data_IF_430725525541
#
_entry.id   IF_430725525541
#
_cell.length_a   1.000
_cell.length_b   1.000
_cell.length_c   1.000
_cell.angle_alpha   90.00
_cell.angle_beta   90.00
_cell.angle_gamma   90.00
#
_symmetry.space_group_name_H-M   'P 1'
#
loop_
_entity.id
_entity.type
_entity.pdbx_description
1 polymer ?
#
# COMPACT_ATOMS: atom_id res chain seq x y z
N UNK A 1 -23.79 -6.43 28.93
CA UNK A 1 -22.78 -7.01 28.71
C UNK A 1 -22.35 -7.69 29.81
N UNK A 2 -22.42 -9.35 29.32
CA UNK A 2 -22.18 -10.38 30.13
C UNK A 2 -20.95 -10.59 30.55
N UNK A 3 -20.50 -11.20 31.68
CA UNK A 3 -19.01 -11.31 32.03
C UNK A 3 -18.31 -12.04 30.72
N UNK A 4 -18.82 -13.29 30.51
CA UNK A 4 -18.30 -13.92 29.44
C UNK A 4 -18.48 -13.15 28.22
N UNK A 5 -18.81 -12.33 27.88
CA UNK A 5 -18.28 -11.64 26.86
C UNK A 5 -17.24 -10.26 26.84
N UNK A 6 -17.35 -10.03 28.15
CA UNK A 6 -15.82 -9.37 28.27
C UNK A 6 -14.84 -10.64 28.47
N UNK A 7 -14.96 -11.75 29.39
CA UNK A 7 -14.09 -12.89 29.17
C UNK A 7 -13.66 -13.13 27.81
N UNK A 8 -14.24 -12.98 27.18
CA UNK A 8 -13.94 -13.74 25.55
C UNK A 8 -13.72 -12.68 24.54
N UNK A 9 -13.42 -11.25 24.80
CA UNK A 9 -12.81 -10.05 24.43
C UNK A 9 -11.21 -10.02 24.70
N UNK A 10 -11.07 -10.44 26.07
CA UNK A 10 -10.04 -10.55 26.82
C UNK A 10 -8.95 -11.59 26.80
N UNK A 11 -9.12 -12.88 26.63
CA UNK A 11 -8.69 -13.96 26.26
C UNK A 11 -8.70 -13.98 24.49
N UNK A 12 -9.66 -13.15 23.51
CA UNK A 12 -9.35 -13.27 22.38
C UNK A 12 -8.21 -12.21 22.41
N UNK A 13 -7.63 -11.23 22.79
CA UNK A 13 -7.34 -10.17 22.91
C UNK A 13 -5.79 -10.25 23.78
N UNK A 14 -5.92 -11.21 24.36
CA UNK A 14 -4.58 -11.20 25.28
C UNK A 14 -3.75 -12.60 24.61
N UNK A 15 -4.50 -13.55 24.23
CA UNK A 15 -4.12 -14.82 24.14
C UNK A 15 -3.76 -15.26 22.72
N UNK A 16 -4.65 -14.82 22.15
CA UNK A 16 -4.92 -14.72 20.17
C UNK A 16 -3.81 -13.94 19.25
N UNK A 17 -3.80 -12.47 20.20
CA UNK A 17 -2.56 -11.59 19.64
C UNK A 17 -1.62 -12.14 19.54
N UNK A 18 -0.96 -12.40 20.08
CA UNK A 18 0.71 -13.01 20.19
C UNK A 18 0.61 -14.13 19.63
N UNK A 19 -0.60 -15.16 19.29
CA UNK A 19 -0.72 -16.23 18.35
C UNK A 19 -0.50 -15.94 16.84
N UNK A 20 -1.18 -15.12 16.56
CA UNK A 20 -1.50 -14.60 15.36
C UNK A 20 -0.69 -13.42 14.84
N UNK A 21 0.26 -12.73 15.65
CA UNK A 21 1.30 -12.08 15.38
C UNK A 21 3.14 -12.64 15.83
N UNK A 22 2.74 -13.97 16.29
CA UNK A 22 4.07 -14.82 16.00
C UNK A 22 4.55 -14.60 14.92
N UNK A 23 6.30 -14.77 15.32
CA UNK A 23 7.27 -15.04 14.10
C UNK A 23 7.27 -15.75 12.64
N UNK A 24 6.57 -17.04 13.60
CA UNK A 24 6.15 -18.21 12.80
C UNK A 24 5.49 -17.78 11.80
N UNK A 25 4.06 -17.28 12.14
CA UNK A 25 3.19 -16.66 11.21
C UNK A 25 3.29 -15.63 10.14
N UNK A 26 4.36 -14.66 10.33
CA UNK A 26 4.97 -13.70 9.88
C UNK A 26 6.00 -14.20 8.80
N UNK A 27 6.80 -15.60 8.88
CA UNK A 27 7.77 -15.88 8.19
C UNK A 27 6.64 -16.79 6.82
N UNK A 28 5.40 -17.43 7.18
CA UNK A 28 5.01 -18.41 6.27
C UNK A 28 4.28 -17.02 5.42
N UNK A 29 3.95 -16.09 6.01
CA UNK A 29 3.67 -14.88 4.79
C UNK A 29 4.95 -14.54 4.07
N UNK A 30 5.81 -14.09 4.30
CA UNK A 30 7.12 -13.86 3.44
C UNK A 30 7.36 -14.93 2.70
N UNK A 31 7.39 -16.33 3.16
CA UNK A 31 8.36 -17.22 2.67
C UNK A 31 7.63 -18.26 1.66
N UNK A 32 6.18 -18.35 1.49
CA UNK A 32 5.32 -18.91 1.08
C UNK A 32 5.02 -17.82 -0.86
N UNK A 33 5.54 -18.17 -1.62
CA UNK A 33 5.42 -18.19 -2.76
C UNK A 33 3.75 -17.76 -3.20
N UNK A 34 2.88 -16.76 -3.41
CA UNK A 34 1.97 -16.80 -4.24
C UNK A 34 1.98 -16.43 -5.34
N UNK A 35 2.70 -16.27 -6.20
CA UNK A 35 2.79 -15.71 -8.03
C UNK A 35 3.32 -17.12 -8.58
N UNK A 36 3.87 -18.40 -7.43
CA UNK A 36 4.13 -19.76 -8.20
C UNK A 36 5.76 -18.75 -9.47
N UNK A 37 6.08 -18.02 -8.80
CA UNK A 37 8.20 -17.81 -9.80
C UNK A 37 7.48 -16.75 -10.72
N UNK A 38 6.12 -16.52 -11.44
CA UNK A 38 5.97 -15.76 -12.27
C UNK A 38 6.93 -13.68 -12.22
N UNK A 39 6.89 -13.85 -11.07
CA UNK A 39 7.25 -12.35 -10.82
C UNK A 39 9.09 -12.51 -10.92
N UNK A 40 9.98 -13.46 -10.64
CA UNK A 40 11.25 -13.85 -11.00
C UNK A 40 11.82 -12.78 -12.22
N UNK A 41 12.81 -12.37 -11.78
CA UNK A 41 13.83 -11.61 -12.89
C UNK A 41 13.01 -10.28 -13.08
N UNK A 42 11.59 -10.39 -12.72
CA UNK A 42 11.22 -8.82 -12.76
C UNK A 42 11.68 -7.84 -12.39
N UNK A 43 11.30 -6.08 -12.48
CA UNK A 43 11.72 -5.21 -11.82
C UNK A 43 10.55 -4.27 -10.68
N UNK A 44 10.74 -4.54 -9.97
CA UNK A 44 9.24 -3.34 -9.61
C UNK A 44 10.03 -2.18 -8.67
N UNK A 45 9.28 -0.99 -8.51
CA UNK A 45 9.48 -0.29 -7.84
C UNK A 45 7.91 -0.02 -6.99
N UNK A 46 8.83 0.16 -5.46
CA UNK A 46 7.81 0.54 -4.46
C UNK A 46 7.69 1.81 -3.95
N UNK A 47 6.40 2.79 -3.85
CA UNK A 47 7.26 3.77 -3.17
C UNK A 47 6.33 3.87 -1.94
N UNK A 48 6.83 4.42 -0.80
CA UNK A 48 6.50 4.89 0.71
C UNK A 48 6.59 3.79 1.55
N UNK A 49 8.37 2.85 0.59
CA UNK A 49 8.54 1.10 1.08
C UNK A 49 10.19 1.47 2.40
N UNK A 50 9.92 2.92 2.74
CA UNK A 50 10.52 2.93 3.92
C UNK A 50 10.05 2.42 5.46
N UNK A 51 8.70 2.28 4.91
CA UNK A 51 8.10 1.54 6.23
C UNK A 51 6.86 0.75 5.79
N UNK A 52 5.46 -0.14 6.96
CA UNK A 52 4.50 -0.30 6.76
C UNK A 52 4.41 -1.19 5.50
N UNK A 53 3.68 -1.12 5.08
CA UNK A 53 3.16 -1.51 3.78
C UNK A 53 3.87 -2.38 2.61
N UNK A 54 4.23 -0.64 2.22
CA UNK A 54 5.46 0.23 0.98
C UNK A 54 6.63 -1.29 1.59
N UNK A 55 7.11 -1.32 3.12
CA UNK A 55 8.35 -2.12 3.56
C UNK A 55 7.96 -3.20 3.01
N UNK A 56 7.11 -4.21 3.72
CA UNK A 56 6.56 -5.02 3.66
C UNK A 56 6.06 -5.48 2.05
N UNK A 57 6.12 -5.02 1.28
CA UNK A 57 5.52 -5.16 -0.14
C UNK A 57 7.17 -5.23 -1.13
N UNK A 58 8.00 -4.62 -0.80
CA UNK A 58 9.18 -4.57 -1.20
C UNK A 58 9.66 -5.91 -0.37
N UNK A 59 9.99 -6.17 0.22
CA UNK A 59 10.39 -7.49 0.97
C UNK A 59 9.49 -8.85 0.20
N UNK A 60 8.19 -8.28 0.43
CA UNK A 60 7.95 -9.98 0.18
C UNK A 60 7.80 -10.11 -1.79
N UNK A 61 8.41 -8.72 -2.73
CA UNK A 61 8.62 -8.56 -3.93
C UNK A 61 10.26 -9.43 -3.95
N UNK A 62 11.06 -9.15 -2.97
CA UNK A 62 12.39 -9.53 -3.12
C UNK A 62 12.25 -11.27 -3.07
N UNK A 63 11.25 -11.58 -2.12
CA UNK A 63 11.17 -12.90 -1.90
C UNK A 63 10.58 -13.85 -2.83
N UNK A 64 9.92 -12.92 -3.87
CA UNK A 64 9.15 -13.61 -5.46
C UNK A 64 10.40 -13.35 -6.23
N UNK A 65 11.27 -13.36 -5.94
CA UNK A 65 12.28 -13.14 -6.50
C UNK A 65 12.66 -11.59 -7.88
N UNK A 66 11.44 -10.70 -7.45
CA UNK A 66 11.72 -9.31 -7.86
C UNK A 66 13.20 -8.44 -7.82
N UNK A 67 13.69 -7.69 -8.77
CA UNK A 67 13.87 -6.71 -8.59
C UNK A 67 13.88 -5.64 -7.92
N UNK A 68 13.95 -5.11 -6.81
CA UNK A 68 13.10 -3.77 -6.18
C UNK A 68 14.14 -2.71 -6.15
N UNK A 69 13.07 -1.42 -6.46
CA UNK A 69 13.42 -0.15 -6.07
C UNK A 69 12.93 0.39 -5.54
N UNK A 70 12.95 0.91 -4.04
CA UNK A 70 12.50 1.64 -3.45
C UNK A 70 12.97 2.51 -3.20
N UNK A 71 11.15 3.59 -3.28
CA UNK A 71 11.41 5.21 -3.61
C UNK A 71 10.80 5.89 -2.07
N UNK A 72 11.34 6.93 -1.71
CA UNK A 72 10.78 7.74 -0.74
C UNK A 72 11.24 9.37 -1.21
N UNK A 73 11.04 9.79 0.09
CA UNK A 73 11.40 11.62 -0.04
C UNK A 73 12.77 11.96 0.87
N UNK A 74 12.59 10.79 1.68
CA UNK A 74 14.26 10.92 2.57
C UNK A 74 15.05 9.53 2.80
N UNK A 75 16.11 10.31 1.86
CA UNK A 75 17.71 9.68 1.59
C UNK A 75 18.04 8.60 2.63
N UNK A 76 17.90 8.80 4.00
CA UNK A 76 18.74 8.44 4.99
C UNK A 76 17.30 7.24 5.55
N UNK A 77 16.50 7.40 5.46
CA UNK A 77 15.66 6.48 5.62
C UNK A 77 15.23 5.28 4.70
N UNK A 78 15.38 5.79 3.37
CA UNK A 78 16.00 4.96 2.38
C UNK A 78 17.10 4.33 2.68
N UNK A 79 17.97 4.33 2.40
CA UNK A 79 19.59 4.21 3.13
C UNK A 79 19.45 2.88 4.11
N UNK A 80 18.27 3.46 5.43
CA UNK A 80 18.47 2.44 6.28
C UNK A 80 17.44 1.06 6.05
N UNK A 81 16.74 1.44 4.96
CA UNK A 81 15.33 0.65 4.78
C UNK A 81 16.49 -0.61 3.69
N UNK A 82 17.16 -0.07 3.15
CA UNK A 82 17.92 -1.13 2.21
C UNK A 82 19.04 -1.97 3.02
N UNK A 83 19.23 -1.42 4.69
CA UNK A 83 20.02 -2.30 5.19
C UNK A 83 18.93 -3.72 5.90
N UNK A 84 17.81 -3.45 5.85
CA UNK A 84 17.16 -4.21 6.61
C UNK A 84 16.58 -4.84 6.17
N UNK A 85 16.13 -4.32 4.91
CA UNK A 85 15.51 -5.71 3.19
C UNK A 85 16.59 -6.57 3.44
N UNK A 86 15.93 -7.97 3.69
CA UNK A 86 16.73 -9.19 2.59
C UNK A 86 16.55 -9.38 1.51
N UNK A 87 18.20 -9.46 0.70
CA UNK A 87 17.87 -9.81 -0.87
C UNK A 87 18.33 -11.28 -0.75
N UNK A 88 17.84 -12.12 -1.84
CA UNK A 88 17.79 -13.33 -2.26
C UNK A 88 18.55 -13.14 -3.29
N UNK A 89 19.44 -14.70 -3.32
CA UNK A 89 20.11 -15.14 -4.87
C UNK A 89 19.79 -14.31 -6.08
N UNK A 90 19.94 -13.88 -6.96
CA UNK A 90 20.11 -13.34 -8.30
C UNK A 90 19.11 -12.21 -8.17
N UNK A 91 18.63 -11.44 -7.22
CA UNK A 91 18.04 -10.21 -7.24
C UNK A 91 19.03 -8.67 -6.96
N UNK A 92 18.01 -8.24 -7.11
CA UNK A 92 19.13 -6.51 -6.82
C UNK A 92 18.15 -5.38 -6.14
N UNK A 93 18.48 -4.92 -5.42
CA UNK A 93 17.36 -3.74 -4.45
C UNK A 93 18.63 -2.96 -4.51
N UNK A 94 17.74 -1.69 -4.86
CA UNK A 94 18.33 -0.25 -4.75
C UNK A 94 17.62 1.03 -4.40
N UNK A 95 17.59 2.34 -4.19
CA UNK A 95 16.58 3.23 -4.15
C UNK A 95 17.16 4.74 -5.48
N UNK A 96 15.94 5.45 -4.46
CA UNK A 96 15.80 6.37 -6.16
C UNK A 96 14.77 7.48 -4.65
N UNK A 97 15.03 8.40 -4.54
CA UNK A 97 14.49 9.87 -3.83
C UNK A 97 13.89 10.60 -4.86
N UNK A 98 12.44 10.32 -4.58
CA UNK A 98 11.33 11.38 -5.39
C UNK A 98 10.89 11.97 -4.24
N UNK A 99 9.85 12.93 -4.78
CA UNK A 99 8.84 13.47 -4.58
C UNK A 99 7.56 13.47 -5.35
N UNK A 100 6.71 12.65 -5.27
CA UNK A 100 5.52 12.53 -6.23
C UNK A 100 4.37 14.01 -6.35
N UNK A 101 5.01 14.68 -5.58
CA UNK A 101 4.23 16.25 -5.67
C UNK A 101 5.05 16.86 -6.70
N UNK A 102 6.30 16.85 -6.68
CA UNK A 102 7.09 17.81 -7.31
C UNK A 102 6.64 17.64 -9.03
N UNK A 103 6.02 18.16 -9.54
CA UNK A 103 5.11 18.32 -10.74
C UNK A 103 6.63 18.50 -12.01
N UNK A 104 7.78 18.93 -11.46
CA UNK A 104 9.00 19.83 -12.36
C UNK A 104 9.48 18.67 -12.59
N UNK A 105 10.01 18.14 -11.62
CA UNK A 105 10.67 16.63 -11.67
C UNK A 105 10.48 15.44 -11.89
N UNK A 106 9.12 15.21 -11.35
CA UNK A 106 8.56 14.16 -11.33
C UNK A 106 8.73 13.13 -13.26
N UNK A 107 8.20 13.83 -14.10
CA UNK A 107 8.58 13.37 -15.64
C UNK A 107 9.77 12.65 -15.25
N UNK A 108 10.66 13.59 -15.48
CA UNK A 108 12.31 13.30 -15.68
C UNK A 108 12.74 12.32 -14.29
N UNK A 109 12.17 12.32 -13.47
CA UNK A 109 12.84 10.84 -12.62
C UNK A 109 12.15 9.71 -13.12
N UNK A 110 10.81 9.81 -13.38
CA UNK A 110 10.12 8.33 -14.07
C UNK A 110 10.48 8.13 -15.25
N UNK A 111 11.05 8.59 -16.25
CA UNK A 111 12.19 8.17 -17.03
C UNK A 111 13.09 8.33 -17.38
N UNK A 112 14.04 8.66 -16.00
CA UNK A 112 15.34 8.56 -15.69
C UNK A 112 16.03 7.06 -15.04
N UNK A 113 13.98 6.49 -14.19
CA UNK A 113 14.28 4.95 -13.70
C UNK A 113 13.89 4.35 -15.08
N UNK A 114 13.08 4.44 -16.05
CA UNK A 114 12.56 3.69 -17.08
C UNK A 114 14.22 3.19 -18.09
N UNK A 115 14.57 4.24 -17.95
CA UNK A 115 16.27 4.71 -18.75
C UNK A 115 17.35 3.45 -18.29
N UNK A 116 17.75 3.58 -16.76
CA UNK A 116 18.31 2.99 -16.06
C UNK A 116 17.99 1.14 -16.72
N UNK A 117 16.25 0.63 -16.22
CA UNK A 117 16.43 -0.76 -16.41
C UNK A 117 14.96 -1.00 -16.74
N UNK A 118 14.32 -2.09 -17.48
CA UNK A 118 12.81 -2.35 -17.45
C UNK A 118 12.34 -2.62 -15.73
N UNK A 119 11.37 -1.68 -15.87
CA UNK A 119 10.24 -1.33 -15.07
C UNK A 119 9.02 -2.15 -15.13
N UNK A 120 8.40 -3.63 -14.95
CA UNK A 120 7.25 -4.39 -15.01
C UNK A 120 6.53 -4.15 -14.25
N UNK A 121 6.71 -3.89 -12.78
CA UNK A 121 5.69 -3.23 -11.49
C UNK A 121 6.34 -1.92 -10.96
N UNK A 122 4.84 -1.14 -10.60
CA UNK A 122 4.86 -0.17 -9.90
C UNK A 122 4.07 0.14 -9.11
N UNK A 123 4.10 -0.29 -7.81
CA UNK A 123 3.54 0.30 -6.43
C UNK A 123 3.43 1.15 -5.82
N UNK A 124 2.35 1.85 -5.68
CA UNK A 124 2.13 3.15 -5.18
C UNK A 124 2.00 2.93 -3.79
N UNK A 125 2.55 3.26 -2.62
CA UNK A 125 2.09 2.84 -1.31
C UNK A 125 2.38 3.66 -0.27
N UNK A 126 2.88 4.98 -1.17
CA UNK A 126 2.99 6.50 -0.24
C UNK A 126 1.67 7.24 0.43
N UNK A 127 1.72 7.19 1.58
CA UNK A 127 0.64 7.87 2.00
C UNK A 127 0.93 8.20 3.20
N UNK A 128 0.15 9.24 3.73
CA UNK A 128 -0.14 9.70 5.39
C UNK A 128 -1.66 9.93 5.57
N UNK A 129 -1.53 9.57 7.00
CA UNK A 129 -2.61 9.39 7.82
C UNK A 129 -2.52 10.80 9.06
N UNK A 130 -3.79 11.67 8.78
CA UNK A 130 -3.57 12.81 10.05
C UNK A 130 -5.34 13.13 10.35
N UNK A 131 -5.16 12.91 11.77
CA UNK A 131 -6.81 12.87 12.44
C UNK A 131 -7.32 14.41 12.36
N UNK A 132 -7.78 14.88 12.10
CA UNK A 132 -8.23 16.34 11.91
C UNK A 132 -9.50 16.58 12.41
N UNK A 133 -10.62 15.58 13.26
CA UNK A 133 -11.78 16.36 13.74
C UNK A 133 -12.49 15.51 14.89
N UNK A 134 -11.39 15.83 15.92
CA UNK A 134 -11.56 14.92 17.38
C UNK A 134 -12.95 15.40 18.02
N UNK A 135 -13.91 16.63 17.65
CA UNK A 135 -15.45 16.68 18.48
C UNK A 135 -16.41 16.56 17.32
N UNK A 136 -16.10 15.76 16.58
CA UNK A 136 -17.46 15.91 15.20
C UNK A 136 -17.80 17.11 14.93
N UNK A 137 -17.00 18.19 15.07
CA UNK A 137 -17.35 19.47 14.89
C UNK A 137 -16.84 20.26 13.54
N UNK A 138 -17.02 20.12 12.29
CA UNK A 138 -16.93 20.66 11.17
C UNK A 138 -16.56 21.63 11.18
N UNK A 139 -16.54 22.66 12.00
CA UNK A 139 -16.22 24.00 12.57
C UNK A 139 -14.70 23.91 12.73
N UNK A 140 -13.84 24.58 12.20
CA UNK A 140 -12.11 24.67 12.46
C UNK A 140 -11.16 23.79 12.28
N UNK A 141 -11.54 22.91 10.72
CA UNK A 141 -10.83 22.04 10.29
C UNK A 141 -9.81 22.57 9.77
N UNK A 142 -8.40 22.51 10.35
CA UNK A 142 -7.28 23.12 9.92
C UNK A 142 -6.75 22.54 8.31
N UNK A 143 -7.16 23.52 7.34
CA UNK A 143 -7.30 23.44 5.56
C UNK A 143 -5.71 22.92 5.21
N UNK A 144 -4.84 23.22 6.11
CA UNK A 144 -2.99 22.96 5.80
C UNK A 144 -2.96 21.90 6.01
N UNK A 145 -3.58 21.21 7.03
CA UNK A 145 -3.68 19.69 7.82
C UNK A 145 -4.27 18.34 6.22
N UNK A 146 -5.63 19.29 6.22
CA UNK A 146 -6.39 18.67 5.44
C UNK A 146 -6.11 18.41 4.24
N UNK A 147 -5.61 19.48 3.20
CA UNK A 147 -5.19 19.22 1.94
C UNK A 147 -3.49 18.72 2.09
N UNK A 148 -2.72 18.59 2.96
CA UNK A 148 -1.28 17.99 3.04
C UNK A 148 -1.78 16.00 2.69
N UNK A 149 -3.30 15.79 3.71
CA UNK A 149 -3.65 14.43 2.74
C UNK A 149 -4.19 14.11 1.96
N UNK A 150 -4.51 15.02 1.39
CA UNK A 150 -5.33 15.08 0.19
C UNK A 150 -4.21 14.95 -0.88
N UNK A 151 -3.31 16.15 -0.70
CA UNK A 151 -1.63 16.01 -1.69
C UNK A 151 -1.63 14.82 -1.79
N UNK A 152 -1.08 14.78 -0.38
CA UNK A 152 -0.08 13.60 -0.01
C UNK A 152 -0.71 11.98 -1.01
N UNK A 153 -1.95 11.54 -0.38
CA UNK A 153 -2.44 10.54 -0.62
C UNK A 153 -3.24 10.21 -2.51
N UNK A 154 -3.58 11.60 -3.08
CA UNK A 154 -4.36 11.56 -3.78
C UNK A 154 -4.15 12.37 -4.77
N UNK A 155 -3.71 13.38 -4.94
CA UNK A 155 -2.66 14.08 -5.77
C UNK A 155 -1.34 13.81 -6.44
N UNK A 156 -0.68 12.83 -5.42
CA UNK A 156 0.63 12.48 -5.84
C UNK A 156 0.14 11.01 -7.18
N UNK A 157 -0.73 10.38 -6.62
CA UNK A 157 -1.42 9.11 -7.62
C UNK A 157 -1.70 10.05 -8.78
N UNK A 158 -2.33 10.97 -8.90
CA UNK A 158 -2.91 11.78 -10.31
C UNK A 158 -1.94 11.74 -11.57
N UNK A 159 -0.62 12.77 -10.55
CA UNK A 159 0.29 13.01 -11.51
C UNK A 159 1.43 11.74 -11.26
N UNK A 160 1.64 10.97 -10.63
CA UNK A 160 2.64 9.85 -11.04
C UNK A 160 2.10 8.68 -11.99
N UNK A 161 1.12 8.39 -11.69
CA UNK A 161 0.24 7.20 -12.61
C UNK A 161 -0.06 7.50 -14.64
N UNK A 162 0.23 8.37 -14.79
CA UNK A 162 0.01 8.57 -16.00
C UNK A 162 1.59 8.97 -16.65
N UNK A 163 2.55 9.19 -16.25
CA UNK A 163 3.56 9.15 -16.66
C UNK A 163 4.80 7.53 -16.17
N UNK A 164 3.83 7.05 -15.18
CA UNK A 164 4.13 5.52 -15.27
C UNK A 164 3.99 4.81 -16.70
N UNK A 165 2.91 4.87 -16.77
CA UNK A 165 2.05 3.82 -17.71
C UNK A 165 2.25 4.47 -19.09
N UNK A 166 2.45 5.50 -19.61
CA UNK A 166 3.06 6.51 -20.57
C UNK A 166 4.30 5.61 -20.89
N UNK A 167 5.04 5.37 -20.17
CA UNK A 167 6.46 4.86 -20.60
C UNK A 167 6.88 3.48 -20.72
N UNK A 168 5.31 2.86 -19.91
CA UNK A 168 5.30 1.46 -19.93
C UNK A 168 4.86 1.16 -21.47
N UNK A 169 3.61 2.03 -22.09
CA UNK A 169 3.39 1.73 -23.04
C UNK A 169 4.40 2.06 -23.80
N UNK A 170 5.02 3.17 -24.30
CA UNK A 170 6.06 3.72 -24.98
C UNK A 170 6.89 2.73 -24.86
N UNK A 171 7.60 1.54 -24.20
CA UNK A 171 8.71 1.11 -24.15
C UNK A 171 7.67 -0.36 -24.15
N UNK A 172 6.52 -0.65 -24.87
CA UNK A 172 5.84 -2.16 -24.78
C UNK A 172 6.07 -2.67 -23.92
N UNK A 173 6.37 -2.49 -22.54
CA UNK A 173 6.03 -3.11 -21.33
C UNK A 173 4.63 -3.80 -21.04
N UNK A 174 4.29 -4.26 -21.02
CA UNK A 174 3.05 -5.35 -20.44
C UNK A 174 2.96 -5.37 -18.78
N UNK A 175 3.01 -4.16 -18.72
CA UNK A 175 3.14 -3.88 -16.94
C UNK A 175 2.08 -3.71 -15.87
N UNK A 176 2.27 -3.70 -15.01
CA UNK A 176 1.13 -3.78 -13.71
C UNK A 176 1.71 -2.64 -12.65
N UNK A 177 0.57 -1.80 -12.75
CA UNK A 177 0.82 -0.59 -11.59
C UNK A 177 0.15 -1.01 -10.22
N UNK A 178 -0.31 -1.02 -9.30
CA UNK A 178 -1.14 -1.18 -8.51
C UNK A 178 -0.51 0.27 -7.07
N UNK A 179 -2.11 0.71 -6.83
CA UNK A 179 -2.09 1.96 -5.79
C UNK A 179 -2.79 1.17 -4.65
N UNK A 180 -2.37 1.90 -3.40
CA UNK A 180 -2.54 1.33 -2.01
C UNK A 180 -3.74 2.10 -1.62
N UNK A 181 -5.14 2.14 -1.61
CA UNK A 181 -6.11 3.10 -1.03
C UNK A 181 -6.39 2.67 0.16
N UNK A 182 -7.46 2.26 1.02
CA UNK A 182 -8.25 1.79 1.74
C UNK A 182 -9.70 1.34 2.01
N UNK A 183 -9.83 0.73 2.84
CA UNK A 183 -11.38 0.28 3.42
C UNK A 183 -12.42 1.73 3.84
N UNK A 184 -11.58 2.99 4.47
CA UNK A 184 -12.28 4.18 4.36
C UNK A 184 -12.67 5.21 3.72
N UNK A 185 -12.05 4.68 2.25
CA UNK A 185 -12.29 4.78 0.86
C UNK A 185 -14.44 4.81 0.77
N UNK A 186 -14.19 3.49 1.27
CA UNK A 186 -15.65 2.78 1.00
C UNK A 186 -16.67 3.27 1.81
N UNK A 187 -15.86 3.91 3.33
CA UNK A 187 -16.94 4.10 4.32
C UNK A 187 -16.40 5.20 4.91
N UNK A 188 -17.48 5.60 5.89
CA UNK A 188 -17.27 7.33 6.22
C UNK A 188 -17.29 7.12 8.05
N UNK A 189 -15.78 7.46 7.75
CA UNK A 189 -15.41 7.48 9.86
C UNK A 189 -14.97 8.69 10.24
N UNK A 190 -16.06 8.77 11.57
CA UNK A 190 -15.36 10.70 12.07
C UNK A 190 -13.97 10.71 12.42
N UNK A 191 -13.40 11.72 12.18
CA UNK A 191 -12.11 11.87 12.13
C UNK A 191 -11.23 11.66 11.64
N UNK A 192 -11.51 11.30 10.09
CA UNK A 192 -10.97 10.35 8.92
C UNK A 192 -11.19 10.74 7.98
N UNK A 193 -12.44 12.08 7.74
CA UNK A 193 -12.82 12.95 6.54
C UNK A 193 -11.61 13.27 5.51
N UNK A 194 -10.60 13.92 5.97
CA UNK A 194 -9.86 13.81 4.22
C UNK A 194 -9.50 12.51 3.96
N UNK A 195 -8.91 11.76 5.22
CA UNK A 195 -7.93 10.37 4.65
C UNK A 195 -8.94 9.78 3.70
N UNK A 196 -10.16 9.65 4.41
CA UNK A 196 -11.69 8.89 3.53
C UNK A 196 -11.65 9.14 1.58
N UNK A 197 -11.79 10.66 1.80
CA UNK A 197 -11.70 11.31 0.89
C UNK A 197 -10.63 10.88 0.17
N UNK A 198 -9.36 11.41 0.28
CA UNK A 198 -8.71 10.94 -0.66
C UNK A 198 -8.27 9.49 -0.77
N UNK A 199 -8.67 8.02 0.03
CA UNK A 199 -8.70 6.76 -0.39
C UNK A 199 -9.93 6.85 -1.39
N UNK A 200 -10.81 7.13 -1.06
CA UNK A 200 -11.68 7.03 -2.17
C UNK A 200 -11.91 7.62 -3.74
N UNK A 201 -11.13 9.04 -3.58
CA UNK A 201 -10.47 9.21 -4.67
C UNK A 201 -9.25 8.30 -5.40
N UNK A 202 -8.52 7.81 -4.38
CA UNK A 202 -7.27 6.49 -5.64
C UNK A 202 -8.36 5.84 -5.91
N UNK A 203 -9.55 5.37 -4.95
CA UNK A 203 -10.20 3.79 -5.98
C UNK A 203 -10.89 4.95 -7.38
N UNK A 204 -11.55 5.80 -7.20
CA UNK A 204 -11.95 6.20 -8.72
C UNK A 204 -11.22 6.67 -9.56
N UNK A 205 -10.31 7.23 -9.42
CA UNK A 205 -9.31 7.24 -9.81
C UNK A 205 -8.14 6.00 -10.87
N UNK A 206 -8.40 5.01 -10.38
CA UNK A 206 -7.91 3.52 -10.49
C UNK A 206 -9.32 3.09 -11.96
N UNK A 207 -10.27 3.32 -11.53
CA UNK A 207 -11.19 2.82 -12.35
C UNK A 207 -11.56 3.61 -13.44
N UNK A 208 -11.20 4.96 -13.35
CA UNK A 208 -11.31 6.05 -14.18
C UNK A 208 -9.97 5.97 -15.15
N UNK A 209 -8.71 5.44 -15.08
CA UNK A 209 -7.56 5.41 -15.55
C UNK A 209 -7.16 4.74 -16.51
N UNK A 210 -8.00 3.21 -15.48
CA UNK A 210 -7.39 1.74 -16.13
C UNK A 210 -8.08 1.68 -17.82
N UNK A 211 -9.29 1.91 -17.99
CA UNK A 211 -9.33 1.72 -19.30
C UNK A 211 -8.66 2.46 -20.65
N UNK A 212 -8.12 3.32 -19.98
CA UNK A 212 -7.19 4.11 -20.78
C UNK A 212 -5.66 3.71 -21.84
N UNK A 213 -5.57 2.75 -20.62
CA UNK A 213 -4.41 1.96 -20.60
C UNK A 213 -5.02 0.48 -21.06
N UNK A 214 -5.89 -0.45 -21.27
CA UNK A 214 -6.57 -1.04 -21.35
C UNK A 214 -5.93 -2.12 -22.66
N UNK A 215 -5.29 -3.27 -22.58
CA UNK A 215 -4.45 -4.03 -23.16
C UNK A 215 -2.95 -4.16 -23.28
N UNK A 216 -2.71 -2.84 -22.55
CA UNK A 216 -1.06 -2.74 -22.85
C UNK A 216 -0.79 -2.16 -20.88
N UNK A 217 -1.23 -1.81 -20.45
CA UNK A 217 -0.47 -1.65 -18.51
C UNK A 217 -1.97 -2.32 -18.09
N UNK A 218 -2.09 -3.00 -16.78
CA UNK A 218 -2.89 -3.17 -15.92
C UNK A 218 -2.83 -2.17 -14.60
N UNK A 219 -4.21 -1.32 -14.24
CA UNK A 219 -3.76 -0.06 -12.76
C UNK A 219 -4.70 -0.77 -12.01
N UNK A 220 -4.48 -1.72 -10.75
CA UNK A 220 -5.39 -2.17 -9.77
C UNK A 220 -4.91 -1.30 -8.27
N UNK A 221 -5.85 -1.15 -8.49
CA UNK A 221 -5.91 -0.90 -6.32
C UNK A 221 -6.13 -2.01 -5.61
N UNK A 222 -5.08 -1.97 -4.01
CA UNK A 222 -5.74 -2.73 -2.86
C UNK A 222 -6.22 -1.17 -1.71
N UNK A 223 -6.84 -2.29 -0.91
CA UNK A 223 -7.81 -1.82 -0.31
C UNK A 223 -8.03 -2.41 1.18
N UNK A 224 -6.62 -2.14 1.76
CA UNK A 224 -6.20 -2.98 3.44
C UNK A 224 -7.31 -1.95 4.02
N UNK A 225 -7.60 -3.18 5.10
CA UNK A 225 -8.65 -2.81 6.38
C UNK A 225 -7.72 -2.38 7.49
N UNK A 226 -7.53 -2.50 8.94
CA UNK A 226 -7.00 -2.21 9.97
C UNK A 226 -5.51 -2.96 9.82
N UNK A 227 -4.43 -2.36 9.77
CA UNK A 227 -3.00 -2.74 9.93
C UNK A 227 -1.98 -2.71 10.64
N UNK A 228 -1.40 -3.25 11.31
CA UNK A 228 -0.81 -2.67 12.60
C UNK A 228 0.74 -2.35 11.80
N UNK A 229 0.73 -0.80 11.62
CA UNK A 229 1.61 -0.08 11.27
C UNK A 229 1.66 1.42 12.25
N UNK A 230 2.88 2.21 11.72
CA UNK A 230 2.71 3.39 12.41
C UNK A 230 1.81 4.20 12.32
N UNK A 231 1.17 4.21 11.09
CA UNK A 231 0.11 4.56 11.01
C UNK A 231 -1.01 4.26 11.21
N UNK A 232 -1.05 3.33 11.53
CA UNK A 232 -2.48 2.88 12.63
C UNK A 232 -2.43 3.24 14.09
N UNK A 233 -0.60 2.97 14.75
CA UNK A 233 -0.28 3.46 15.75
C UNK A 233 -0.78 5.14 16.07
N UNK A 234 -1.09 6.03 14.93
CA UNK A 234 -1.39 7.53 15.53
C UNK A 234 -2.57 7.61 15.27
N UNK A 235 -3.11 6.42 14.43
CA UNK A 235 -4.65 6.90 13.91
C UNK A 235 -5.72 6.13 15.35
N UNK A 236 -5.30 4.79 15.30
CA UNK A 236 -6.35 3.79 15.91
C UNK A 236 -5.89 3.39 17.67
N UNK A 237 -5.30 4.33 18.09
CA UNK A 237 -4.59 4.58 19.41
C UNK A 237 -4.80 3.14 20.15
N UNK A 238 -4.26 2.60 21.26
CA UNK A 238 -4.56 1.64 21.93
C UNK A 238 -5.46 0.67 22.04
N UNK A 239 -6.30 1.63 21.94
CA UNK A 239 -7.91 0.92 21.22
C UNK A 239 -8.68 0.51 20.36
N UNK A 240 -8.01 -1.02 20.01
CA UNK A 240 -8.24 -1.68 18.79
C UNK A 240 -10.08 -2.60 19.08
N UNK A 241 -10.39 -2.40 20.80
CA UNK A 241 -11.69 -3.06 20.95
C UNK A 241 -12.90 -2.71 20.02
N UNK A 242 -12.33 -1.76 19.35
CA UNK A 242 -13.86 -0.95 18.88
C UNK A 242 -13.71 -1.41 16.93
N UNK A 243 -12.22 -2.52 16.78
CA UNK A 243 -12.19 -2.71 15.01
C UNK A 243 -14.07 -3.39 14.78
N UNK A 244 -14.52 -3.08 13.90
CA UNK A 244 -15.66 -3.04 13.54
C UNK A 244 -15.48 -4.46 12.11
N UNK A 245 -14.63 -5.50 12.39
CA UNK A 245 -14.67 -6.30 11.87
C UNK A 245 -14.96 -7.90 12.49
N UNK A 246 -15.60 -8.67 11.65
CA UNK A 246 -16.45 -10.36 12.28
C UNK A 246 -14.70 -10.73 12.79
N UNK A 247 -13.80 -10.79 12.54
CA UNK A 247 -12.93 -11.57 12.58
C UNK A 247 -11.86 -11.01 14.08
N UNK A 248 -12.13 -9.44 14.26
CA UNK A 248 -11.31 -9.00 15.12
C UNK A 248 -10.38 -8.65 14.69
N UNK A 249 -9.91 -9.08 13.79
CA UNK A 249 -8.49 -9.29 13.43
C UNK A 249 -7.78 -8.05 12.59
N UNK A 250 -6.74 -7.39 13.19
CA UNK A 250 -6.01 -6.80 12.64
C UNK A 250 -4.95 -6.98 12.00
N UNK A 251 -5.14 -6.36 10.81
CA UNK A 251 -4.09 -7.05 9.62
C UNK A 251 -2.63 -6.80 9.66
N UNK A 252 -1.74 -7.78 9.68
CA UNK A 252 -0.47 -7.46 9.02
C UNK A 252 0.19 -6.52 7.85
N UNK A 253 1.23 -6.20 7.89
CA UNK A 253 1.59 -5.34 6.64
C UNK A 253 2.09 -6.76 5.36
N UNK A 254 2.63 -7.39 6.25
CA UNK A 254 2.63 -8.93 5.25
C UNK A 254 1.80 -9.37 4.52
N UNK A 255 0.33 -9.47 4.85
CA UNK A 255 -0.82 -9.93 4.63
C UNK A 255 -1.04 -9.01 3.03
N UNK A 256 -0.92 -7.81 3.49
CA UNK A 256 -1.10 -6.84 2.34
C UNK A 256 -0.54 -6.92 1.29
N UNK A 257 0.70 -7.03 1.77
CA UNK A 257 2.06 -7.10 0.39
C UNK A 257 2.16 -8.38 -0.23
N UNK A 258 1.17 -9.56 0.40
CA UNK A 258 0.95 -10.51 -0.21
C UNK A 258 0.09 -10.60 -0.95
N UNK A 259 -1.08 -9.63 -1.10
CA UNK A 259 -2.16 -9.53 -1.58
C UNK A 259 -1.91 -8.75 -3.03
N UNK A 260 -0.46 -7.97 -2.28
CA UNK A 260 -0.04 -6.66 -3.98
C UNK A 260 0.88 -7.83 -4.64
N UNK A 261 1.37 -8.34 -4.09
CA UNK A 261 2.32 -9.49 -4.94
C UNK A 261 1.37 -10.47 -6.09
N UNK A 262 0.21 -10.98 -5.46
CA UNK A 262 -0.31 -12.28 -5.96
C UNK A 262 -1.58 -11.41 -7.40
N UNK A 263 -1.75 -9.48 -7.00
CA UNK A 263 -2.43 -8.67 -8.06
C UNK A 263 -1.09 -8.52 -9.27
N UNK A 264 -0.08 -8.36 -8.33
CA UNK A 264 0.85 -8.36 -9.57
C UNK A 264 1.94 -9.55 -10.87
N UNK A 265 1.40 -10.75 -10.14
CA UNK A 265 0.80 -11.96 -11.13
C UNK A 265 0.02 -11.77 -12.18
N UNK A 266 0.34 -12.37 -13.38
CA UNK A 266 -0.45 -12.45 -14.58
C UNK A 266 -1.59 -12.42 -14.15
N UNK A 267 -2.30 -13.23 -13.28
CA UNK A 267 -3.79 -13.66 -12.64
C UNK A 267 -4.40 -12.27 -12.39
N UNK A 268 -3.68 -11.12 -12.24
CA UNK A 268 -4.22 -10.43 -11.38
C UNK A 268 -4.32 -8.96 -12.16
N UNK A 269 -4.05 -9.87 -13.77
CA UNK A 269 -4.47 -8.32 -14.83
C UNK A 269 -5.74 -8.80 -15.14
N UNK A 270 -6.78 -9.99 -14.85
CA UNK A 270 -7.49 -9.69 -15.30
C UNK A 270 -8.84 -9.10 -14.23
N UNK A 271 -8.16 -8.43 -13.36
CA UNK A 271 -8.35 -7.35 -12.18
C UNK A 271 -8.77 -6.08 -12.55
N UNK A 272 -8.01 -5.64 -13.99
CA UNK A 272 -7.49 -4.19 -14.62
C UNK A 272 -8.86 -3.43 -14.12
N UNK A 273 -8.45 -2.23 -13.31
CA UNK A 273 -9.61 -1.55 -13.18
C UNK A 273 -10.55 -1.62 -11.40
N UNK A 274 -9.40 -3.06 -10.90
CA UNK A 274 -10.60 -3.34 -9.67
C UNK A 274 -10.18 -2.28 -8.13
N UNK A 275 -10.81 -3.07 -7.56
CA UNK A 275 -10.18 -2.23 -6.11
C UNK A 275 -10.90 -3.43 -5.36
N UNK A 276 -9.75 -4.21 -4.68
CA UNK A 276 -9.45 -5.29 -4.02
C UNK A 276 -9.72 -5.53 -2.57
N UNK A 277 -10.56 -5.52 -1.94
CA UNK A 277 -10.77 -5.26 -0.56
C UNK A 277 -9.83 -6.50 0.50
N UNK A 278 -9.04 -6.02 1.11
CA UNK A 278 -7.71 -6.69 1.76
C UNK A 278 -7.87 -5.97 3.49
N UNK A 279 -9.61 -6.83 4.01
CA UNK A 279 -9.78 -5.94 5.05
C UNK A 279 -9.94 -6.97 6.20
N UNK A 280 -9.59 -8.12 5.95
CA UNK A 280 -9.74 -9.23 7.02
C UNK A 280 -11.56 -9.01 7.37
N UNK A 281 -11.93 -9.00 6.90
CA UNK A 281 -13.86 -8.81 6.92
C UNK A 281 -14.59 -7.79 7.57
N UNK A 282 -13.54 -6.44 7.33
CA UNK A 282 -13.78 -5.31 8.23
C UNK A 282 -15.32 -4.78 7.15
N UNK A 283 -16.32 -4.46 7.62
CA UNK A 283 -17.26 -3.93 6.81
C UNK A 283 -17.46 -2.54 5.97
N UNK A 284 -17.26 -2.67 5.23
CA UNK A 284 -17.53 -1.34 3.88
C UNK A 284 -19.06 -0.73 3.60
#
# INVERSE_FOLDING_TARGET
MSIISKLRNMLSYRVIRPLIYDEGVRSAYSTTSVTGGSLRGKTAVVTGATSGIGYATAQRLLNEGCNVIVVGRNEDKLKESLNTLSVGEGTQLDYMVMDSLDSQSLENKVKGVFDKCRIDLWVNSAGIFKKTDRDRKFRGIDSETYFDVINTNLKSNILLIPYVADEMVARGIDGTIITVSSICGFTNHFGYTPYGISKNGVIEFTKEIAPKYEGKVSILSVAPGSVATRMGDTGYGKDISGSSSFTHHVGIPEETASVIAFLASPIGKHLNGQTILASAGERV
#
